data_IF_916513492386
#
_entry.id   IF_916513492386
#
_cell.length_a   1.000
_cell.length_b   1.000
_cell.length_c   1.000
_cell.angle_alpha   90.00
_cell.angle_beta   90.00
_cell.angle_gamma   90.00
#
_symmetry.space_group_name_H-M   'P 1'
#
loop_
_entity.id
_entity.type
_entity.pdbx_description
1 polymer ?
#
# COMPACT_ATOMS: atom_id res chain seq x y z
N UNK A 1 -3.71 -15.37 -2.10
CA UNK A 1 -2.69 -14.94 -1.19
C UNK A 1 -2.32 -13.17 -1.73
N UNK A 2 -2.48 -12.16 -0.76
CA UNK A 2 -2.49 -10.98 -0.76
C UNK A 2 -0.67 -10.79 -1.46
N UNK A 3 -0.33 -11.23 -0.63
CA UNK A 3 1.41 -10.96 -0.78
C UNK A 3 2.00 -10.97 -1.72
N UNK A 4 1.51 -12.31 -2.88
CA UNK A 4 1.69 -12.41 -4.21
C UNK A 4 1.08 -11.58 -5.15
N UNK A 5 -0.07 -11.13 -5.18
CA UNK A 5 -0.85 -10.39 -5.28
C UNK A 5 -0.17 -8.66 -5.17
N UNK A 6 0.66 -8.19 -4.27
CA UNK A 6 1.34 -7.17 -4.13
C UNK A 6 2.44 -6.99 -5.22
N UNK A 7 3.28 -8.34 -5.21
CA UNK A 7 4.32 -8.06 -5.81
C UNK A 7 3.99 -8.32 -7.23
N UNK A 8 3.11 -8.73 -7.54
CA UNK A 8 2.80 -8.76 -9.20
C UNK A 8 2.64 -7.12 -9.59
N UNK A 9 1.91 -6.50 -8.66
CA UNK A 9 1.24 -4.68 -8.70
C UNK A 9 3.06 -4.22 -8.97
N UNK A 10 3.84 -4.77 -8.09
CA UNK A 10 5.33 -3.94 -8.09
C UNK A 10 6.17 -4.72 -9.42
N UNK A 11 5.83 -5.80 -9.72
CA UNK A 11 6.36 -6.46 -11.43
C UNK A 11 6.06 -4.69 -12.53
N UNK A 12 4.75 -4.58 -12.70
CA UNK A 12 4.02 -3.37 -13.52
C UNK A 12 4.62 -2.50 -13.11
N UNK A 13 5.85 -1.82 -11.97
CA UNK A 13 6.27 -0.67 -11.64
C UNK A 13 7.64 -0.87 -11.88
N UNK A 14 8.21 -1.95 -12.19
CA UNK A 14 9.48 -2.08 -12.88
C UNK A 14 10.77 -2.58 -11.88
N UNK A 15 9.98 -2.85 -10.60
CA UNK A 15 10.36 -3.32 -9.31
C UNK A 15 11.81 -4.13 -9.82
N UNK A 16 13.08 -4.26 -9.30
CA UNK A 16 13.53 -5.41 -9.96
C UNK A 16 13.33 -7.10 -9.17
N UNK A 17 13.49 -7.83 -9.98
CA UNK A 17 13.21 -9.56 -9.14
C UNK A 17 13.88 -9.76 -8.40
N UNK A 18 15.08 -9.32 -7.50
CA UNK A 18 15.69 -9.29 -6.35
C UNK A 18 14.93 -9.00 -5.51
N UNK A 19 14.65 -7.62 -6.17
CA UNK A 19 13.73 -6.91 -5.12
C UNK A 19 12.75 -7.24 -4.13
N UNK A 20 11.96 -7.75 -5.40
CA UNK A 20 10.62 -8.22 -4.91
C UNK A 20 10.63 -9.70 -4.49
N UNK A 21 11.53 -10.58 -4.54
CA UNK A 21 11.87 -11.98 -4.17
C UNK A 21 12.26 -11.68 -2.50
N UNK A 22 12.85 -10.38 -2.21
CA UNK A 22 13.03 -9.69 -1.04
C UNK A 22 11.78 -9.65 -0.08
N UNK A 23 11.43 -8.52 -0.46
CA UNK A 23 10.06 -7.86 -0.52
C UNK A 23 8.81 -9.05 -0.36
N UNK A 24 8.94 -9.77 -1.28
CA UNK A 24 8.00 -11.63 -0.97
C UNK A 24 7.94 -11.69 0.46
N UNK A 25 9.18 -12.16 1.02
CA UNK A 25 9.73 -13.18 1.70
C UNK A 25 9.06 -12.07 2.68
N UNK A 26 8.90 -10.78 3.19
CA UNK A 26 9.11 -10.13 4.11
C UNK A 26 7.36 -9.85 4.15
N UNK A 27 6.34 -9.43 3.32
CA UNK A 27 5.04 -9.59 3.23
C UNK A 27 4.24 -11.18 3.38
N UNK A 28 5.12 -11.54 3.13
CA UNK A 28 4.78 -13.11 3.69
C UNK A 28 4.33 -13.55 5.43
N UNK A 29 5.28 -13.00 6.00
CA UNK A 29 5.49 -12.96 7.50
C UNK A 29 4.46 -11.86 8.01
N UNK A 30 4.11 -10.73 7.25
CA UNK A 30 3.50 -9.74 8.02
C UNK A 30 2.30 -9.74 7.30
N UNK A 31 1.91 -10.32 6.19
CA UNK A 31 0.63 -10.33 5.71
C UNK A 31 -0.40 -11.74 6.46
N UNK A 32 -1.30 -11.34 7.07
CA UNK A 32 -2.05 -12.52 7.65
C UNK A 32 -3.07 -13.21 6.75
N UNK A 33 -3.66 -13.80 6.15
CA UNK A 33 -5.01 -14.89 6.16
C UNK A 33 -5.62 -13.72 6.38
N UNK A 34 -6.28 -12.98 5.44
CA UNK A 34 -7.22 -11.89 5.39
C UNK A 34 -8.89 -12.17 4.99
N UNK A 35 -9.57 -12.40 6.04
CA UNK A 35 -10.78 -12.60 5.79
C UNK A 35 -11.56 -11.21 5.16
N UNK A 36 -13.13 -11.94 4.32
CA UNK A 36 -13.75 -10.47 4.35
C UNK A 36 -14.18 -10.24 5.77
N UNK A 37 -14.37 -8.56 5.38
CA UNK A 37 -14.34 -8.01 6.96
C UNK A 37 -13.39 -7.76 7.81
N UNK A 38 -12.22 -8.30 7.22
CA UNK A 38 -11.37 -7.56 7.58
C UNK A 38 -10.44 -6.26 7.19
N UNK A 39 -9.63 -5.78 8.14
CA UNK A 39 -8.79 -4.78 7.38
C UNK A 39 -7.44 -4.50 8.19
N UNK A 40 -6.83 -4.12 6.54
CA UNK A 40 -5.69 -3.94 6.34
C UNK A 40 -4.97 -2.57 6.08
N UNK A 41 -4.27 -2.13 7.24
CA UNK A 41 -3.81 -0.86 6.81
C UNK A 41 -2.22 -0.76 6.77
N UNK A 42 -2.05 -0.19 6.01
CA UNK A 42 -0.47 0.22 5.13
C UNK A 42 -0.20 1.68 5.73
N UNK A 43 0.87 2.39 6.43
CA UNK A 43 0.82 3.34 6.85
C UNK A 43 2.40 3.79 6.73
N UNK A 44 2.48 4.76 5.60
CA UNK A 44 3.95 5.30 5.24
C UNK A 44 4.12 6.35 6.42
N UNK A 45 5.77 5.78 7.19
CA UNK A 45 6.35 6.47 8.06
C UNK A 45 7.36 6.71 7.54
N UNK A 46 7.61 8.34 7.14
CA UNK A 46 8.69 9.04 6.76
C UNK A 46 10.02 8.55 7.26
N UNK A 47 11.28 8.44 6.29
CA UNK A 47 12.45 8.10 6.66
C UNK A 47 12.57 6.57 7.76
N UNK A 48 11.31 6.12 7.46
CA UNK A 48 10.97 4.34 8.24
C UNK A 48 11.27 3.43 7.33
N UNK A 49 9.86 3.94 6.93
CA UNK A 49 9.36 2.71 6.03
C UNK A 49 7.28 2.73 6.07
N UNK A 50 7.27 1.72 5.83
CA UNK A 50 5.38 0.86 5.89
C UNK A 50 5.23 0.10 6.91
N UNK A 51 4.32 0.54 7.89
CA UNK A 51 3.76 -0.01 9.21
C UNK A 51 2.85 -0.35 8.55
N UNK A 52 2.51 -2.26 9.12
CA UNK A 52 1.17 -2.86 8.68
C UNK A 52 0.25 -3.31 9.97
N UNK A 53 -0.91 -2.90 9.87
CA UNK A 53 -2.05 -2.83 10.86
C UNK A 53 -3.01 -3.87 10.24
N UNK A 54 -2.98 -4.91 11.21
CA UNK A 54 -4.56 -6.13 10.92
C UNK A 54 -5.51 -5.49 11.85
N UNK A 55 -6.74 -5.06 11.92
CA UNK A 55 -7.58 -4.93 12.46
C UNK A 55 -7.21 -4.43 13.90
N UNK A 56 -6.78 -3.16 13.57
CA UNK A 56 -6.22 -2.21 14.08
C UNK A 56 -4.71 -2.35 14.88
N UNK A 57 -4.40 -3.46 14.76
CA UNK A 57 -3.33 -4.03 15.69
C UNK A 57 -2.20 -4.35 14.84
N UNK A 58 -0.48 -3.42 15.25
CA UNK A 58 0.65 -3.59 14.40
C UNK A 58 1.00 -5.31 14.05
N UNK A 59 1.35 -5.39 12.68
CA UNK A 59 1.61 -7.10 12.27
C UNK A 59 2.88 -7.03 11.75
N UNK A 60 3.15 -5.98 11.86
CA UNK A 60 4.99 -5.75 11.25
C UNK A 60 5.17 -4.58 10.39
N UNK A 61 6.65 -4.20 10.15
CA UNK A 61 6.85 -3.41 9.35
C UNK A 61 7.35 -3.81 8.33
N UNK A 62 8.13 -3.26 6.76
CA UNK A 62 8.99 -3.15 5.85
C UNK A 62 10.06 -1.61 5.76
N UNK A 63 11.27 -1.65 6.46
CA UNK A 63 11.56 -0.59 6.19
C UNK A 63 12.31 -0.34 4.95
N UNK A 64 12.50 0.83 4.97
CA UNK A 64 12.87 1.86 3.17
C UNK A 64 12.32 2.30 2.49
N UNK A 65 12.51 3.68 2.54
CA UNK A 65 12.11 4.25 1.55
C UNK A 65 11.65 3.42 -0.18
N UNK A 66 12.07 2.95 -0.42
CA UNK A 66 12.76 2.26 -1.51
C UNK A 66 11.05 1.23 -1.43
N UNK A 67 11.10 0.64 -0.51
CA UNK A 67 9.60 -0.16 -0.40
C UNK A 67 8.50 0.45 -0.40
N UNK A 68 8.25 1.60 0.39
CA UNK A 68 7.01 2.34 0.78
C UNK A 68 6.70 2.86 -0.71
N UNK A 69 8.23 3.52 -1.36
CA UNK A 69 7.64 3.86 -2.86
C UNK A 69 6.84 2.91 -3.79
N UNK A 70 7.32 1.97 -4.03
CA UNK A 70 6.84 1.45 -4.62
C UNK A 70 5.61 0.39 -4.16
N UNK A 71 5.22 0.10 -2.37
CA UNK A 71 3.74 -0.49 -1.86
C UNK A 71 2.91 0.83 -2.54
N UNK A 72 2.76 2.09 -1.91
CA UNK A 72 1.71 2.82 -2.42
C UNK A 72 1.86 3.25 -3.78
N UNK A 73 2.96 3.60 -4.06
CA UNK A 73 2.76 3.40 -5.81
C UNK A 73 2.34 2.09 -6.42
N UNK A 74 1.71 1.03 -5.81
CA UNK A 74 0.45 0.26 -6.79
C UNK A 74 -0.45 0.94 -7.00
N UNK A 75 -1.39 2.49 -6.45
CA UNK A 75 -2.56 3.16 -5.98
C UNK A 75 -1.85 4.66 -6.83
N UNK A 76 -0.65 4.77 -6.69
CA UNK A 76 -0.71 6.22 -6.76
C UNK A 76 0.33 6.56 -8.34
N UNK A 77 1.44 5.69 -8.65
CA UNK A 77 1.77 5.40 -9.83
C UNK A 77 0.85 5.75 -10.75
N UNK A 78 1.56 6.55 -12.07
CA UNK A 78 0.64 6.92 -13.26
C UNK A 78 0.92 5.35 -13.71
N UNK A 79 1.54 4.05 -13.68
CA UNK A 79 1.76 2.70 -14.64
C UNK A 79 0.56 1.57 -13.54
N UNK A 80 0.02 2.42 -12.82
CA UNK A 80 -1.24 1.87 -11.92
C UNK A 80 -2.16 0.76 -12.34
N UNK A 81 -2.55 -0.29 -12.24
CA UNK A 81 -3.91 -0.92 -13.09
C UNK A 81 -4.64 -0.80 -12.45
N UNK A 82 -5.02 0.45 -11.45
CA UNK A 82 -6.22 1.07 -10.64
C UNK A 82 -6.27 2.18 -11.39
N UNK A 83 -6.20 2.95 -12.49
CA UNK A 83 -6.09 4.32 -13.13
C UNK A 83 -7.28 5.08 -12.24
N UNK A 84 -8.72 4.40 -12.13
CA UNK A 84 -9.64 5.36 -11.95
C UNK A 84 -9.98 5.37 -10.27
N UNK A 85 -9.30 4.86 -9.54
CA UNK A 85 -8.54 4.76 -7.79
C UNK A 85 -7.24 5.83 -8.04
N UNK A 86 -6.58 5.85 -8.31
CA UNK A 86 -5.44 6.77 -8.53
C UNK A 86 -5.92 8.15 -8.35
N UNK A 87 -6.92 8.29 -9.45
CA UNK A 87 -7.42 9.89 -9.91
C UNK A 87 -8.44 9.87 -9.44
N UNK A 88 -9.23 9.55 -8.12
CA UNK A 88 -10.08 9.91 -6.86
C UNK A 88 -8.94 9.79 -5.95
N UNK A 89 -7.73 9.38 -5.78
CA UNK A 89 -6.78 9.45 -4.74
C UNK A 89 -5.91 10.48 -4.62
N UNK A 90 -6.16 11.35 -6.03
CA UNK A 90 -4.89 12.66 -6.38
C UNK A 90 -5.81 13.66 -6.87
N UNK A 91 -6.73 13.61 -7.16
CA UNK A 91 -7.85 14.46 -7.79
C UNK A 91 -8.32 15.48 -6.98
N UNK A 92 -8.77 14.32 -6.09
CA UNK A 92 -9.45 14.62 -4.62
C UNK A 92 -8.63 15.74 -3.57
N UNK A 93 -9.10 16.97 -3.56
CA UNK A 93 -8.51 18.10 -3.10
C UNK A 93 -9.03 17.95 -1.64
N UNK A 94 -9.95 17.10 -1.41
CA UNK A 94 -11.21 16.19 -0.25
C UNK A 94 -10.50 14.79 0.34
N UNK A 95 -9.78 14.46 1.04
CA UNK A 95 -9.41 12.93 1.27
C UNK A 95 -11.12 12.34 1.21
N UNK A 96 -11.24 10.66 0.57
CA UNK A 96 -12.76 9.80 1.01
C UNK A 96 -12.59 10.02 2.34
N UNK A 97 -13.82 9.57 3.07
CA UNK A 97 -14.50 9.82 4.09
C UNK A 97 -13.64 8.79 5.31
N UNK A 98 -12.43 7.55 5.00
CA UNK A 98 -11.86 7.24 5.97
C UNK A 98 -10.87 8.23 7.08
N UNK A 99 -10.62 9.42 6.56
CA UNK A 99 -10.15 10.50 7.46
C UNK A 99 -11.35 11.61 7.34
N UNK A 100 -12.25 11.51 8.59
CA UNK A 100 -12.95 12.48 9.09
C UNK A 100 -12.53 13.80 9.05
N UNK A 101 -12.42 14.52 8.00
CA UNK A 101 -12.78 15.87 7.46
C UNK A 101 -13.22 16.21 6.78
N UNK A 102 -14.13 17.84 6.89
CA UNK A 102 -14.88 18.41 6.10
C UNK A 102 -14.24 18.66 5.31
N UNK A 103 -14.66 18.92 3.88
CA UNK A 103 -14.59 19.32 2.70
C UNK A 103 -15.35 20.55 2.28
N UNK A 104 -15.13 21.62 2.23
CA UNK A 104 -15.56 22.65 1.49
C UNK A 104 -16.11 22.56 0.15
N UNK A 105 -17.35 22.63 0.16
CA UNK A 105 -17.66 22.73 -1.42
C UNK A 105 -17.39 23.70 -2.61
N UNK A 106 -17.50 23.72 -3.96
CA UNK A 106 -16.90 24.65 -4.79
C UNK A 106 -17.85 25.43 -4.86
#
# INVERSE_FOLDING_TARGET
>A
DLAKRTIDEMTRLGVSEKQRMIWLQSLEKIFPDIASGDTLIGIHLPDRGTLFLHNGKPVGDVPGDAFAKAFFGIWLDERTSAPRLRSALIASRCPPALIAANCPNP
#
